data_IF_445164663125
#
_entry.id   IF_445164663125
#
_cell.length_a   1.000
_cell.length_b   1.000
_cell.length_c   1.000
_cell.angle_alpha   90.00
_cell.angle_beta   90.00
_cell.angle_gamma   90.00
#
_symmetry.space_group_name_H-M   'P 1'
#
loop_
_entity.id
_entity.type
_entity.pdbx_description
1 polymer ?
#
# COMPACT_ATOMS: atom_id res chain seq x y z
N UNK A 1 0.71 14.44 -20.35
CA UNK A 1 0.99 15.08 -19.68
C UNK A 1 0.72 16.11 -18.42
N UNK A 2 -0.09 15.49 -16.85
CA UNK A 2 -0.65 16.11 -16.61
C UNK A 2 -0.04 17.03 -15.27
N UNK A 3 -0.04 18.10 -15.78
CA UNK A 3 0.78 19.50 -14.93
C UNK A 3 0.04 19.00 -13.01
N UNK A 4 0.80 18.60 -12.70
CA UNK A 4 0.87 18.90 -11.01
C UNK A 4 0.86 20.45 -10.71
N UNK A 5 -0.31 20.69 -9.92
CA UNK A 5 -0.49 21.92 -9.51
C UNK A 5 0.18 21.97 -8.28
N UNK A 6 1.41 23.00 -8.32
CA UNK A 6 2.41 22.92 -6.78
C UNK A 6 1.69 23.13 -5.98
N UNK A 7 1.08 22.42 -4.59
CA UNK A 7 0.11 22.79 -3.57
C UNK A 7 1.36 24.04 -2.80
N UNK A 8 1.36 24.89 -2.32
CA UNK A 8 2.08 25.94 -1.55
C UNK A 8 2.88 24.98 -0.89
N UNK A 9 4.30 25.22 -0.91
CA UNK A 9 5.52 24.73 0.01
C UNK A 9 5.00 24.81 1.67
N UNK A 10 4.44 24.19 2.19
CA UNK A 10 4.32 23.47 3.62
C UNK A 10 3.24 22.80 3.86
N UNK A 11 1.79 22.36 2.87
CA UNK A 11 1.02 21.82 3.53
C UNK A 11 1.16 20.01 2.41
N UNK A 12 1.77 19.32 3.35
CA UNK A 12 1.64 17.98 3.06
C UNK A 12 0.42 17.47 2.55
N UNK A 13 0.54 17.10 1.24
CA UNK A 13 -0.62 16.24 0.42
C UNK A 13 -0.80 14.93 1.61
N UNK A 14 -2.35 15.48 1.81
CA UNK A 14 -2.60 14.18 2.89
C UNK A 14 -2.79 12.70 2.44
N UNK A 15 -2.73 12.53 0.55
CA UNK A 15 -2.86 11.47 0.13
C UNK A 15 -1.31 10.64 0.69
N UNK A 16 -0.26 11.66 0.48
CA UNK A 16 0.94 11.69 0.25
C UNK A 16 1.54 10.82 1.70
N UNK A 17 1.24 11.77 2.73
CA UNK A 17 1.34 11.55 4.17
C UNK A 17 0.22 10.10 4.70
N UNK A 18 -0.92 9.79 4.08
CA UNK A 18 -1.33 8.50 4.35
C UNK A 18 -0.61 7.32 3.82
N UNK A 19 -0.05 7.70 2.89
CA UNK A 19 0.77 6.77 1.51
C UNK A 19 1.93 6.23 2.42
N UNK A 20 2.69 7.26 3.07
CA UNK A 20 3.96 7.25 4.05
C UNK A 20 3.78 6.34 4.78
N UNK A 21 2.60 7.02 5.69
CA UNK A 21 2.20 5.79 6.94
C UNK A 21 1.96 4.33 6.56
N UNK A 22 1.26 4.48 5.72
CA UNK A 22 1.04 3.04 5.46
C UNK A 22 2.03 2.04 4.74
N UNK A 23 3.18 2.92 4.79
CA UNK A 23 4.73 2.27 3.72
C UNK A 23 5.62 1.82 4.91
N UNK A 24 5.74 2.72 5.98
CA UNK A 24 6.33 2.59 7.25
C UNK A 24 5.47 1.39 7.96
N UNK A 25 4.19 1.11 8.26
CA UNK A 25 3.59 0.29 9.24
C UNK A 25 3.16 -0.76 8.19
N UNK A 26 3.48 -0.87 6.93
CA UNK A 26 4.19 -2.29 6.43
C UNK A 26 5.16 -2.76 6.27
N UNK A 27 6.65 -1.94 6.13
CA UNK A 27 8.14 -2.24 6.85
C UNK A 27 7.75 -2.38 8.47
N UNK A 28 6.99 -2.03 9.32
CA UNK A 28 7.28 -2.26 10.34
C UNK A 28 6.45 -4.22 10.81
N UNK A 29 5.92 -3.86 9.94
CA UNK A 29 4.51 -5.52 10.47
C UNK A 29 5.56 -6.47 9.51
N UNK A 30 6.26 -6.21 8.56
CA UNK A 30 7.71 -6.81 7.84
C UNK A 30 8.74 -7.09 8.66
N UNK A 31 9.31 -6.31 9.01
CA UNK A 31 10.60 -6.48 10.32
C UNK A 31 9.96 -6.92 11.74
N UNK A 32 8.30 -7.22 11.99
CA UNK A 32 7.63 -7.42 13.30
C UNK A 32 7.94 -8.93 12.61
N UNK A 33 7.69 -9.48 11.52
CA UNK A 33 7.44 -10.88 11.13
C UNK A 33 8.85 -11.50 11.22
N UNK A 34 9.78 -10.36 10.09
CA UNK A 34 11.06 -11.51 9.49
C UNK A 34 11.54 -11.60 11.58
N UNK A 35 11.77 -10.39 12.18
CA UNK A 35 11.61 -10.75 13.54
C UNK A 35 11.94 -12.46 14.09
N UNK A 36 10.21 -12.57 13.94
CA UNK A 36 9.61 -13.87 14.57
C UNK A 36 9.94 -15.08 13.90
N UNK A 37 10.44 -15.17 12.76
CA UNK A 37 10.64 -16.01 11.84
C UNK A 37 12.24 -15.88 12.01
N UNK A 38 12.89 -15.49 12.19
CA UNK A 38 14.32 -16.24 11.99
C UNK A 38 15.40 -15.46 13.11
N UNK A 39 14.18 -15.63 14.53
CA UNK A 39 14.81 -16.24 15.94
C UNK A 39 14.74 -17.98 16.03
N UNK A 40 15.65 -17.98 16.41
CA UNK A 40 15.86 -19.68 16.75
C UNK A 40 15.01 -19.61 17.85
N UNK A 41 13.87 -20.01 17.43
CA UNK A 41 13.06 -20.45 18.47
C UNK A 41 13.53 -21.96 19.60
N UNK A 42 13.12 -21.95 20.83
CA UNK A 42 13.24 -23.61 21.52
C UNK A 42 12.85 -24.91 20.49
N UNK A 43 13.22 -26.14 20.42
CA UNK A 43 12.69 -27.19 19.13
C UNK A 43 11.43 -27.15 19.16
N UNK A 44 10.50 -26.74 18.09
CA UNK A 44 9.07 -26.84 18.11
C UNK A 44 8.37 -27.55 19.51
N UNK A 45 9.22 -28.72 19.47
CA UNK A 45 8.68 -29.84 20.54
C UNK A 45 8.59 -29.10 22.22
N UNK A 46 9.17 -27.85 22.90
CA UNK A 46 9.26 -27.70 23.81
C UNK A 46 8.06 -26.80 24.29
N UNK A 47 8.14 -26.00 23.57
CA UNK A 47 6.88 -24.64 23.43
C UNK A 47 5.58 -25.33 23.10
N UNK A 48 5.65 -26.13 22.40
CA UNK A 48 4.66 -27.03 21.71
C UNK A 48 3.82 -27.97 23.04
N UNK A 49 4.60 -28.38 23.55
CA UNK A 49 4.20 -29.30 24.09
C UNK A 49 3.74 -28.42 25.87
N UNK A 50 3.96 -27.56 26.43
CA UNK A 50 3.84 -26.69 26.97
C UNK A 50 1.88 -25.78 27.11
N UNK A 51 1.57 -25.26 25.93
CA UNK A 51 0.56 -24.87 25.29
C UNK A 51 -0.22 -26.38 25.00
N UNK A 52 0.08 -27.43 24.65
CA UNK A 52 -0.60 -28.36 24.36
C UNK A 52 -1.22 -28.82 25.39
N UNK A 53 -0.34 -28.91 26.73
CA UNK A 53 -0.54 -29.29 28.13
C UNK A 53 -1.78 -27.98 28.53
N UNK A 54 -1.40 -27.08 28.61
CA UNK A 54 -2.37 -26.52 28.43
C UNK A 54 -3.99 -25.99 28.08
N UNK A 55 -3.94 -26.50 26.89
CA UNK A 55 -5.09 -26.94 26.13
C UNK A 55 -6.10 -27.66 26.40
N UNK A 56 -5.18 -28.76 26.23
CA UNK A 56 -5.51 -30.36 26.81
C UNK A 56 -5.71 -30.04 28.54
N UNK A 57 -5.78 -29.51 29.09
CA UNK A 57 -6.26 -29.09 30.68
C UNK A 57 -7.34 -28.06 30.42
N UNK A 58 -7.69 -27.15 29.72
CA UNK A 58 -8.35 -26.45 29.59
C UNK A 58 -9.63 -27.25 28.82
N UNK A 59 -9.44 -28.20 28.17
CA UNK A 59 -10.37 -29.35 27.59
C UNK A 59 -11.45 -29.62 28.87
N UNK A 60 -10.78 -30.27 29.90
CA UNK A 60 -11.40 -30.26 31.38
C UNK A 60 -12.66 -28.97 31.72
N UNK A 61 -12.15 -27.98 30.92
CA UNK A 61 -12.87 -26.59 31.76
C UNK A 61 -14.16 -26.27 30.90
N UNK A 62 -14.71 -27.15 29.76
CA UNK A 62 -15.26 -26.86 28.62
C UNK A 62 -15.31 -26.45 27.39
N UNK A 63 -14.06 -26.23 26.92
CA UNK A 63 -13.45 -26.09 25.41
C UNK A 63 -14.06 -26.69 24.59
N UNK A 64 -14.89 -26.51 23.45
CA UNK A 64 -15.23 -26.74 21.77
C UNK A 64 -13.92 -27.97 21.83
N UNK A 65 -14.51 -29.17 21.30
CA UNK A 65 -13.36 -29.68 20.39
C UNK A 65 -12.50 -29.55 19.53
N UNK A 66 -12.88 -28.43 18.73
CA UNK A 66 -12.58 -27.87 17.32
C UNK A 66 -11.34 -27.05 18.32
N UNK A 67 -11.56 -26.52 19.12
CA UNK A 67 -10.27 -25.34 19.58
C UNK A 67 -9.05 -26.04 20.13
N UNK A 68 -8.55 -26.29 19.36
CA UNK A 68 -6.88 -27.29 19.21
C UNK A 68 -5.78 -26.31 18.88
N UNK A 69 -4.64 -26.76 19.24
CA UNK A 69 -3.47 -26.10 19.40
C UNK A 69 -3.62 -25.71 17.95
N UNK A 70 -3.57 -26.16 16.98
CA UNK A 70 -3.08 -26.08 15.66
C UNK A 70 -4.33 -25.31 15.32
N UNK A 71 -5.95 -24.94 15.59
CA UNK A 71 -6.29 -23.96 15.55
C UNK A 71 -5.46 -22.75 15.45
N UNK A 72 -5.17 -22.69 16.90
CA UNK A 72 -5.03 -21.26 17.48
C UNK A 72 -3.83 -20.75 16.63
N UNK A 73 -2.35 -21.76 16.41
CA UNK A 73 -1.73 -21.30 15.12
C UNK A 73 -1.92 -20.84 14.04
N UNK A 74 -2.86 -21.67 13.56
CA UNK A 74 -3.44 -21.24 12.17
C UNK A 74 -4.17 -19.69 12.37
N UNK A 75 -4.67 -19.39 13.21
CA UNK A 75 -5.82 -18.53 13.28
C UNK A 75 -3.89 -17.69 13.68
N UNK A 76 -3.84 -17.35 14.33
CA UNK A 76 -2.08 -16.31 14.69
C UNK A 76 -1.79 -15.68 13.48
N UNK A 77 -1.29 -17.04 12.74
CA UNK A 77 -1.13 -16.78 11.42
C UNK A 77 -1.99 -16.19 10.42
N UNK A 78 -3.06 -16.06 10.10
CA UNK A 78 -3.76 -15.55 9.53
C UNK A 78 -3.57 -13.78 9.92
N UNK A 79 -3.98 -13.82 11.33
CA UNK A 79 -4.09 -12.57 12.01
C UNK A 79 -2.66 -11.83 11.34
N UNK A 80 -1.81 -12.17 11.22
CA UNK A 80 -0.31 -11.96 11.23
C UNK A 80 -0.05 -11.24 9.69
N UNK A 81 -1.00 -11.93 8.88
CA UNK A 81 -0.98 -11.35 7.25
C UNK A 81 -1.55 -10.59 6.90
N UNK A 82 -3.28 -11.06 7.60
CA UNK A 82 -3.91 -9.19 7.79
C UNK A 82 -3.41 -7.64 7.56
N UNK A 83 -2.11 -7.64 8.54
CA UNK A 83 -1.81 -6.25 8.38
C UNK A 83 -1.32 -6.09 7.05
N UNK A 84 -0.53 -6.89 6.83
CA UNK A 84 0.73 -7.22 5.81
C UNK A 84 -0.57 -6.95 4.09
N UNK A 85 -1.24 -7.71 4.12
CA UNK A 85 -2.79 -7.34 2.64
C UNK A 85 -2.77 -5.97 3.06
N UNK A 86 -3.52 -5.33 3.82
CA UNK A 86 -4.21 -3.88 4.25
C UNK A 86 -2.76 -3.10 4.06
N UNK A 87 -2.07 -3.31 4.55
CA UNK A 87 -1.15 -1.85 4.45
C UNK A 87 -0.37 -1.80 3.22
N UNK A 88 -0.24 -3.13 2.59
CA UNK A 88 0.09 -3.82 1.59
C UNK A 88 -0.66 -2.99 0.26
N UNK A 89 -2.07 -3.06 0.08
CA UNK A 89 -3.01 -2.52 -0.64
C UNK A 89 -3.17 -1.23 -0.70
N UNK A 90 -2.69 -1.00 0.47
CA UNK A 90 -3.14 0.92 0.67
C UNK A 90 -1.96 1.73 0.28
N UNK A 91 -0.69 0.93 0.23
CA UNK A 91 0.44 1.34 0.19
C UNK A 91 0.30 1.89 -1.84
N UNK A 92 -0.10 0.49 -2.29
CA UNK A 92 0.25 0.54 -3.88
C UNK A 92 -1.49 0.42 -4.01
N UNK A 93 -2.27 1.67 -3.86
CA UNK A 93 -3.85 1.32 -4.64
C UNK A 93 -3.86 0.80 -5.73
N UNK A 94 -2.84 1.14 -7.31
CA UNK A 94 -2.91 0.44 -8.38
C UNK A 94 -2.70 -0.42 -8.40
N UNK A 95 -1.76 -1.31 -7.94
CA UNK A 95 -1.72 -2.59 -7.98
C UNK A 95 -2.07 -3.48 -6.95
N UNK A 96 -3.05 -2.84 -5.83
CA UNK A 96 -3.60 -3.48 -4.75
C UNK A 96 -3.86 -5.19 -5.05
N UNK A 97 -4.16 -5.77 -6.15
CA UNK A 97 -4.54 -7.15 -6.09
C UNK A 97 -3.34 -8.06 -6.42
N UNK A 98 -2.23 -7.47 -6.38
CA UNK A 98 -0.37 -7.91 -6.72
C UNK A 98 -0.50 -8.17 -5.48
N UNK A 99 -0.79 -7.64 -4.33
CA UNK A 99 -0.44 -7.99 -2.73
C UNK A 99 -0.88 -9.45 -2.56
N UNK A 100 -2.28 -9.51 -2.89
CA UNK A 100 -2.23 -11.45 -1.99
C UNK A 100 -1.06 -12.08 -2.80
N UNK A 101 -1.00 -11.93 -4.34
CA UNK A 101 0.29 -13.17 -4.69
C UNK A 101 1.61 -12.78 -4.06
N UNK A 102 1.59 -11.40 -3.96
CA UNK A 102 3.04 -11.31 -3.56
C UNK A 102 3.40 -11.92 -1.69
N UNK A 103 2.10 -11.49 -1.17
CA UNK A 103 2.50 -12.60 0.26
C UNK A 103 1.99 -13.49 0.24
N UNK A 104 1.35 -14.18 -0.68
CA UNK A 104 1.61 -15.48 -1.13
C UNK A 104 3.09 -16.15 -1.20
N UNK A 105 3.74 -15.65 -2.47
CA UNK A 105 5.33 -15.74 -2.89
C UNK A 105 5.80 -15.47 -1.46
N UNK A 106 5.85 -14.65 -0.63
CA UNK A 106 6.47 -14.13 0.63
C UNK A 106 6.51 -15.49 1.62
N UNK A 107 5.33 -15.87 1.66
CA UNK A 107 5.26 -16.55 2.58
C UNK A 107 5.50 -18.07 1.98
N UNK A 108 5.92 -18.35 0.99
CA UNK A 108 6.48 -20.29 0.59
C UNK A 108 7.92 -19.43 0.24
N UNK A 109 8.58 -18.20 0.42
CA UNK A 109 10.23 -17.80 0.63
C UNK A 109 10.22 -18.13 2.36
N UNK A 110 9.56 -17.76 3.13
CA UNK A 110 9.74 -17.94 4.62
C UNK A 110 9.58 -19.02 4.78
N UNK A 111 8.83 -20.05 4.18
CA UNK A 111 8.65 -21.81 4.62
C UNK A 111 10.11 -22.50 4.10
N UNK A 112 10.55 -21.78 2.83
CA UNK A 112 11.47 -22.36 2.11
C UNK A 112 12.91 -21.99 2.98
N UNK A 113 13.02 -20.91 3.63
CA UNK A 113 14.31 -20.70 4.46
C UNK A 113 14.06 -21.27 5.71
N UNK A 114 13.22 -21.35 6.53
CA UNK A 114 13.02 -22.26 7.83
C UNK A 114 13.08 -24.03 7.18
N UNK A 115 12.57 -24.07 6.49
CA UNK A 115 13.28 -25.72 6.26
C UNK A 115 14.29 -25.83 5.77
N UNK A 116 15.30 -24.87 5.68
CA UNK A 116 16.35 -24.83 4.73
C UNK A 116 17.79 -24.40 6.44
N UNK A 117 17.50 -23.40 7.10
CA UNK A 117 17.91 -23.27 7.77
C UNK A 117 17.68 -23.56 8.93
N UNK A 118 16.71 -24.18 9.50
CA UNK A 118 16.09 -24.60 11.05
C UNK A 118 16.16 -25.73 11.10
N UNK A 119 17.31 -26.92 11.56
CA UNK A 119 16.60 -28.24 11.74
C UNK A 119 15.78 -28.67 12.18
N UNK A 120 14.62 -29.44 11.73
CA UNK A 120 13.73 -29.88 12.81
C UNK A 120 12.10 -29.33 12.57
N UNK A 121 12.33 -28.12 11.74
CA UNK A 121 11.09 -27.42 10.89
C UNK A 121 10.55 -28.26 10.14
N UNK A 122 9.41 -28.90 9.79
CA UNK A 122 8.89 -29.54 7.98
C UNK A 122 7.95 -27.47 7.89
N UNK A 123 8.35 -27.01 7.39
CA UNK A 123 7.35 -26.64 6.58
C UNK A 123 6.14 -27.25 5.99
N UNK A 124 4.98 -26.86 6.22
CA UNK A 124 3.65 -27.16 5.98
C UNK A 124 3.41 -26.32 4.90
N UNK A 125 2.96 -26.99 4.02
CA UNK A 125 1.97 -26.11 2.44
C UNK A 125 0.80 -25.84 3.26
N UNK A 126 0.16 -25.94 4.31
CA UNK A 126 -0.97 -25.67 5.05
C UNK A 126 -0.54 -24.22 5.73
N UNK A 127 0.67 -23.82 6.00
CA UNK A 127 1.15 -22.17 6.59
C UNK A 127 1.12 -21.16 5.14
N UNK A 128 1.32 -21.84 3.85
CA UNK A 128 1.05 -20.61 2.45
C UNK A 128 0.02 -19.98 3.07
N UNK A 129 -1.10 -21.90 2.24
CA UNK A 129 -2.36 -21.11 2.71
C UNK A 129 -3.09 -20.50 3.82
N UNK A 130 -3.02 -20.70 5.05
CA UNK A 130 -3.48 -20.31 5.70
C UNK A 130 -2.66 -18.43 6.04
N UNK A 131 -1.80 -18.45 5.82
CA UNK A 131 -1.05 -16.91 5.46
C UNK A 131 -1.48 -16.19 4.07
N UNK A 132 -1.78 -17.27 3.27
CA UNK A 132 -2.44 -16.52 1.87
C UNK A 132 -3.78 -15.70 1.86
N UNK A 133 -4.94 -16.81 3.16
CA UNK A 133 -6.23 -16.22 3.43
C UNK A 133 -5.99 -14.74 3.87
N UNK A 134 -4.93 -14.75 5.27
CA UNK A 134 -4.85 -13.92 6.06
C UNK A 134 -4.59 -12.41 4.72
N UNK A 135 -3.66 -12.80 4.17
CA UNK A 135 -3.40 -11.69 3.61
C UNK A 135 -4.40 -11.26 2.46
N UNK A 136 -5.30 -12.36 1.44
CA UNK A 136 -6.63 -11.84 1.29
C UNK A 136 -7.54 -10.77 1.78
N UNK A 137 -7.99 -11.28 3.20
CA UNK A 137 -8.96 -10.54 4.30
C UNK A 137 -8.50 -9.41 4.11
N UNK A 138 -7.04 -8.82 4.61
CA UNK A 138 -5.99 -7.54 4.30
C UNK A 138 -6.55 -7.23 3.24
N UNK A 139 -6.20 -7.93 2.20
CA UNK A 139 -6.44 -6.97 0.81
C UNK A 139 -7.79 -6.40 0.66
N UNK A 140 -9.26 -7.09 0.77
CA UNK A 140 -10.68 -6.88 0.57
C UNK A 140 -10.98 -6.15 1.74
N UNK A 141 -10.48 -6.02 3.16
CA UNK A 141 -10.16 -4.67 4.34
C UNK A 141 -9.92 -3.43 3.76
N UNK A 142 -9.23 -3.46 2.42
CA UNK A 142 -8.51 -2.58 1.87
C UNK A 142 -9.52 -1.54 0.83
N UNK A 143 -10.54 -2.66 0.48
CA UNK A 143 -11.15 -2.20 -0.79
C UNK A 143 -12.20 -0.85 -0.44
N UNK A 144 -12.92 -1.17 0.84
CA UNK A 144 -13.52 -0.42 0.94
C UNK A 144 -12.85 1.48 1.20
N UNK A 145 -12.13 0.97 1.66
CA UNK A 145 -11.00 2.85 1.52
C UNK A 145 -10.44 3.13 0.79
N UNK A 146 -10.08 2.49 -0.44
CA UNK A 146 -9.73 2.72 -1.39
C UNK A 146 -10.95 3.44 -2.69
N UNK A 147 -11.71 2.76 -2.55
CA UNK A 147 -13.35 3.02 -2.91
C UNK A 147 -13.72 4.83 -2.47
N UNK A 148 -13.82 4.91 -1.25
CA UNK A 148 -13.81 5.93 -0.37
C UNK A 148 -13.17 6.80 -1.00
N UNK A 149 -11.33 6.85 -0.80
CA UNK A 149 -10.64 8.10 -1.59
C UNK A 149 -11.01 8.28 -3.17
N UNK A 150 -11.10 7.51 -3.63
CA UNK A 150 -11.21 7.69 -5.42
C UNK A 150 -12.78 8.33 -5.55
N UNK A 151 -13.81 8.16 -4.42
CA UNK A 151 -14.90 8.89 -4.45
C UNK A 151 -14.52 10.32 -4.14
N UNK A 152 -13.96 10.68 -3.43
CA UNK A 152 -13.83 11.63 -2.39
C UNK A 152 -13.02 12.66 -3.87
N UNK A 153 -11.92 12.15 -4.22
CA UNK A 153 -10.92 12.58 -5.20
C UNK A 153 -11.74 13.11 -6.81
N UNK A 154 -12.78 12.44 -7.24
CA UNK A 154 -13.49 12.48 -8.16
C UNK A 154 -14.31 13.83 -7.86
N UNK A 155 -15.59 14.56 -6.80
CA UNK A 155 -16.35 14.76 -6.28
C UNK A 155 -15.18 16.29 -5.81
N UNK A 156 -14.01 16.76 -5.59
CA UNK A 156 -13.27 17.53 -5.10
C UNK A 156 -12.87 17.84 -6.53
N UNK A 157 -12.73 17.05 -7.56
CA UNK A 157 -12.15 17.34 -8.69
C UNK A 157 -13.45 18.18 -10.01
N UNK A 158 -14.55 17.46 -9.63
CA UNK A 158 -15.84 18.02 -10.15
C UNK A 158 -16.34 18.91 -9.54
N UNK A 159 -16.37 19.39 -8.29
CA UNK A 159 -16.86 20.94 -7.81
C UNK A 159 -15.79 22.05 -8.51
N UNK A 160 -14.23 21.75 -8.56
CA UNK A 160 -13.35 23.06 -9.30
C UNK A 160 -13.82 23.13 -10.42
N UNK A 161 -14.09 22.16 -11.25
CA UNK A 161 -14.69 22.41 -12.92
C UNK A 161 -16.05 23.30 -13.06
N UNK A 162 -16.52 22.79 -12.32
CA UNK A 162 -17.92 23.49 -11.59
C UNK A 162 -17.68 25.47 -11.19
N UNK A 163 -16.70 25.47 -10.72
CA UNK A 163 -16.31 26.97 -9.98
C UNK A 163 -15.20 27.49 -11.09
N UNK A 164 -14.81 26.78 -11.67
CA UNK A 164 -14.04 27.17 -13.23
C UNK A 164 -15.03 27.56 -14.41
N UNK A 165 -15.89 26.68 -14.61
CA UNK A 165 -16.85 27.62 -15.66
C UNK A 165 -18.07 28.60 -15.10
N UNK A 166 -18.01 28.80 -13.88
CA UNK A 166 -18.65 29.76 -13.15
C UNK A 166 -18.17 31.67 -13.07
N UNK A 167 -16.72 31.26 -13.42
CA UNK A 167 -16.06 32.72 -13.91
C UNK A 167 -16.60 32.92 -15.01
N UNK A 168 -17.33 34.36 -15.14
CA UNK A 168 -18.29 34.63 -16.33
C UNK A 168 -17.16 34.88 -17.39
N UNK A 169 -17.13 34.35 -18.41
CA UNK A 169 -16.88 35.07 -19.81
C UNK A 169 -16.79 36.35 -19.59
N UNK A 170 -17.39 37.02 -19.30
CA UNK A 170 -17.17 38.71 -19.14
C UNK A 170 -16.00 39.48 -18.74
N UNK A 171 -15.23 38.55 -17.68
CA UNK A 171 -14.02 39.01 -17.47
C UNK A 171 -12.76 38.78 -18.60
N UNK A 172 -13.25 37.69 -19.76
CA UNK A 172 -11.93 37.42 -20.53
C UNK A 172 -12.32 38.70 -21.85
N UNK A 173 -13.26 39.43 -21.76
CA UNK A 173 -12.97 40.63 -22.84
C UNK A 173 -12.72 41.60 -22.05
N UNK A 174 -11.08 42.02 -22.49
CA UNK A 174 -10.81 43.32 -22.02
C UNK A 174 -11.86 44.40 -23.04
N UNK A 175 -12.31 45.46 -22.40
CA UNK A 175 -13.19 46.43 -23.27
C UNK A 175 -12.61 46.57 -24.25
N UNK A 176 -11.36 46.31 -25.15
CA UNK A 176 -11.13 47.29 -26.13
C UNK A 176 -10.38 45.90 -27.12
N UNK A 177 -11.24 45.50 -28.10
CA UNK A 177 -11.24 44.74 -29.50
C UNK A 177 -9.98 44.76 -30.15
N UNK A 178 -8.86 44.63 -29.33
CA UNK A 178 -7.55 44.62 -30.01
C UNK A 178 -7.19 43.42 -30.04
N UNK A 179 -7.43 42.69 -31.55
CA UNK A 179 -6.26 41.27 -31.77
C UNK A 179 -5.08 41.53 -31.66
N UNK A 180 -4.42 41.80 -30.62
CA UNK A 180 -2.86 41.64 -30.73
C UNK A 180 -2.37 40.68 -31.47
N UNK A 181 -2.21 40.99 -33.28
CA UNK A 181 -1.53 40.17 -33.84
C UNK A 181 -0.30 40.09 -33.78
N UNK A 182 0.35 39.14 -33.44
CA UNK A 182 1.84 39.34 -33.36
C UNK A 182 2.48 39.67 -34.60
N UNK A 183 2.98 41.09 -34.35
CA UNK A 183 3.56 41.43 -35.65
C UNK A 183 5.21 40.49 -35.92
N UNK A 184 5.45 39.69 -36.57
CA UNK A 184 6.40 39.53 -37.27
C UNK A 184 7.07 40.49 -37.44
N UNK A 185 7.85 41.48 -37.40
CA UNK A 185 8.97 41.67 -37.97
C UNK A 185 10.15 42.60 -37.12
N UNK A 186 11.24 42.38 -37.45
CA UNK A 186 12.49 43.50 -37.47
C UNK A 186 13.39 42.97 -35.99
N UNK A 187 13.98 42.03 -36.26
CA UNK A 187 15.40 41.35 -35.99
C UNK A 187 16.55 40.65 -36.61
N UNK A 188 16.53 40.79 -37.91
CA UNK A 188 17.36 40.31 -38.48
C UNK A 188 17.71 40.94 -40.20
N UNK A 189 17.79 42.66 -40.20
CA UNK A 189 18.06 43.34 -41.07
C UNK A 189 19.22 44.44 -40.74
N UNK A 190 19.81 43.77 -39.99
CA UNK A 190 21.55 44.17 -39.78
C UNK A 190 22.56 43.24 -39.94
N UNK A 191 22.83 42.70 -40.80
CA UNK A 191 24.25 41.98 -40.73
C UNK A 191 24.83 42.03 -42.48
N UNK A 192 24.36 43.68 -43.06
CA UNK A 192 25.01 43.23 -44.43
C UNK A 192 25.67 45.20 -44.69
N UNK A 193 26.93 44.88 -44.25
CA UNK A 193 27.65 45.94 -45.35
C UNK A 193 28.41 46.60 -44.72
N UNK A 194 29.62 47.05 -44.82
CA UNK A 194 30.77 47.98 -44.64
C UNK A 194 31.99 47.92 -43.72
N UNK A 195 33.21 46.78 -44.68
CA UNK A 195 34.21 47.63 -45.07
C UNK A 195 35.12 48.46 -43.62
N UNK A 196 35.73 47.57 -43.35
CA UNK A 196 37.94 47.88 -43.74
C UNK A 196 38.22 47.28 -42.74
N UNK A 197 39.41 47.13 -43.62
CA UNK A 197 41.05 46.95 -42.79
C UNK A 197 41.66 45.60 -43.21
#
# INVERSE_FOLDING_TARGET
MSRRVALPDGVADPNRTARRCCTVLLLLVLAFIGWIVLKPGPPAGVAQLGLRGYLWHGGRHGLPSWVSFDFVESLANVIMFVPLGLFGALAVPRMQWLVWPACTALSGVIETLQALLLPGRYGMVEDVVVNSLGALIGVLLAVPVLVSRRRRYRRAAAGRRSAKDRVPRSARQTPNGSVVRPTRSATELITSDGRNG
#
